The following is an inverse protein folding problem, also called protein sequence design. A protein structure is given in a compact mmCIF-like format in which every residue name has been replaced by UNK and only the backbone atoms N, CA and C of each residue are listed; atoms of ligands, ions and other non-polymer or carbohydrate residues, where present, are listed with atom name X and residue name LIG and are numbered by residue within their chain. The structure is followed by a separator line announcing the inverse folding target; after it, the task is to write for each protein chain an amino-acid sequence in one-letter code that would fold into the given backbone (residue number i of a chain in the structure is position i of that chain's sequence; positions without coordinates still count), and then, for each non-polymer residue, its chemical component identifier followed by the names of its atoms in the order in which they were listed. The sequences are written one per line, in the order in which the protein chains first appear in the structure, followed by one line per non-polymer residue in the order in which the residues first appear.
data_IF_065879991725
#
_entry.id   IF_065879991725
#
_cell.length_a   1.000
_cell.length_b   1.000
_cell.length_c   1.000
_cell.angle_alpha   90.00
_cell.angle_beta   90.00
_cell.angle_gamma   90.00
#
_symmetry.space_group_name_H-M   'P 1'
#
loop_
_entity.id
_entity.type
_entity.pdbx_description
1 polymer ?
#
# COMPACT_ATOMS: atom_id res chain seq x y z
N UNK A 1 -9.71 -16.24 -18.75
CA UNK A 1 -10.52 -15.41 -17.84
C UNK A 1 -9.12 -14.73 -17.16
N UNK A 2 -9.30 -13.05 -17.11
CA UNK A 2 -8.43 -12.46 -16.06
C UNK A 2 -8.11 -12.58 -14.70
N UNK A 3 -7.66 -12.24 -13.65
CA UNK A 3 -7.33 -12.58 -12.46
C UNK A 3 -8.51 -11.54 -11.71
N UNK A 4 -8.37 -10.54 -12.31
CA UNK A 4 -9.70 -9.37 -11.96
C UNK A 4 -10.80 -9.95 -12.39
N UNK A 5 -11.30 -10.54 -13.42
CA UNK A 5 -12.88 -10.58 -14.12
C UNK A 5 -12.87 -11.75 -13.14
N UNK A 6 -12.45 -13.11 -12.72
CA UNK A 6 -12.99 -14.06 -11.84
C UNK A 6 -12.96 -12.98 -10.39
N UNK A 7 -12.18 -12.07 -9.50
CA UNK A 7 -12.42 -11.44 -8.23
C UNK A 7 -13.69 -11.10 -8.60
N UNK A 8 -13.91 -10.01 -9.64
CA UNK A 8 -14.97 -9.33 -9.85
C UNK A 8 -16.04 -10.31 -10.09
N UNK A 9 -16.67 -11.55 -10.88
CA UNK A 9 -17.50 -12.74 -10.58
C UNK A 9 -17.73 -12.95 -9.10
N UNK A 10 -16.79 -13.13 -8.76
CA UNK A 10 -16.89 -13.60 -6.96
C UNK A 10 -17.56 -12.80 -6.09
N UNK A 11 -17.19 -11.57 -6.25
CA UNK A 11 -17.96 -10.03 -5.70
C UNK A 11 -19.45 -10.31 -5.74
N UNK A 12 -19.56 -10.27 -6.98
CA UNK A 12 -20.86 -9.80 -7.42
C UNK A 12 -21.75 -11.30 -6.81
N UNK A 13 -21.29 -12.49 -6.76
CA UNK A 13 -22.11 -14.03 -6.57
C UNK A 13 -22.23 -13.85 -4.97
N UNK A 14 -21.23 -13.38 -4.49
CA UNK A 14 -20.95 -13.55 -2.79
C UNK A 14 -21.78 -12.03 -2.16
N UNK A 15 -21.68 -10.95 -2.49
CA UNK A 15 -22.61 -10.06 -2.50
C UNK A 15 -23.58 -9.84 -1.68
N UNK A 16 -24.89 -10.18 -2.57
CA UNK A 16 -26.48 -10.84 -1.90
C UNK A 16 -26.23 -11.77 -1.35
N UNK A 17 -25.40 -12.86 -0.76
CA UNK A 17 -25.17 -14.06 0.13
C UNK A 17 -24.97 -13.08 1.01
N UNK A 18 -23.97 -12.40 1.20
CA UNK A 18 -23.30 -11.78 2.31
C UNK A 18 -24.13 -10.71 3.58
N UNK A 19 -24.88 -10.06 2.05
CA UNK A 19 -25.77 -8.89 2.54
C UNK A 19 -27.13 -9.65 3.23
N UNK A 20 -27.67 -10.80 2.85
CA UNK A 20 -28.30 -11.39 3.23
C UNK A 20 -28.39 -12.16 4.98
N UNK A 21 -26.49 -12.28 4.97
CA UNK A 21 -26.26 -12.97 5.99
C UNK A 21 -26.19 -12.31 7.24
N UNK A 22 -26.02 -11.00 7.10
CA UNK A 22 -25.65 -9.45 7.94
C UNK A 22 -27.14 -9.92 8.37
N UNK A 23 -28.17 -9.33 7.55
CA UNK A 23 -29.32 -9.24 8.13
C UNK A 23 -30.42 -10.45 8.78
N UNK A 24 -29.50 -11.61 8.76
CA UNK A 24 -30.09 -12.50 10.07
C UNK A 24 -31.05 -12.06 11.45
N UNK A 25 -30.49 -11.65 11.57
CA UNK A 25 -30.97 -10.60 13.07
C UNK A 25 -32.19 -9.14 12.73
N UNK A 26 -31.99 -8.82 11.61
CA UNK A 26 -33.38 -7.77 11.51
C UNK A 26 -33.71 -7.97 9.94
N UNK A 27 -34.07 -9.68 9.87
CA UNK A 27 -35.26 -10.04 8.68
C UNK A 27 -36.22 -8.99 8.24
N UNK A 28 -36.50 -7.97 8.80
CA UNK A 28 -38.08 -7.05 8.52
C UNK A 28 -37.18 -5.77 7.78
N UNK A 29 -36.07 -5.79 8.20
CA UNK A 29 -35.19 -4.74 7.36
C UNK A 29 -34.93 -4.60 6.05
N UNK A 30 -34.57 -6.33 5.31
CA UNK A 30 -34.93 -6.66 4.00
C UNK A 30 -35.87 -5.95 3.26
N UNK A 31 -35.11 -5.30 2.15
CA UNK A 31 -36.32 -5.41 0.82
C UNK A 31 -36.04 -7.02 -0.15
N UNK A 32 -37.27 -6.93 -0.25
CA UNK A 32 -38.19 -8.24 -0.80
C UNK A 32 -37.51 -8.36 -1.83
N UNK A 33 -36.94 -9.70 -2.67
CA UNK A 33 -36.27 -9.65 -3.50
C UNK A 33 -37.76 -9.10 -4.75
N UNK A 34 -38.73 -9.61 -4.86
CA UNK A 34 -39.92 -8.95 -5.79
C UNK A 34 -40.40 -7.65 -6.14
N UNK A 35 -39.68 -6.91 -4.80
CA UNK A 35 -39.21 -5.71 -4.71
C UNK A 35 -38.03 -4.59 -4.79
N UNK A 36 -36.72 -5.50 -5.65
CA UNK A 36 -35.89 -5.04 -5.47
C UNK A 36 -35.59 -4.08 -6.93
N UNK A 37 -35.75 -4.70 -7.81
CA UNK A 37 -36.23 -3.78 -8.91
C UNK A 37 -36.82 -2.35 -9.20
N UNK A 38 -38.13 -2.60 -8.51
CA UNK A 38 -38.59 -1.13 -8.65
C UNK A 38 -38.10 -0.31 -6.98
N UNK A 39 -37.24 -0.71 -6.25
CA UNK A 39 -36.25 0.08 -5.29
C UNK A 39 -35.73 0.66 -5.75
N UNK A 40 -34.39 -0.08 -6.87
CA UNK A 40 -33.31 0.27 -7.58
C UNK A 40 -34.08 1.47 -8.14
N UNK A 41 -35.39 1.71 -9.16
CA UNK A 41 -35.76 2.42 -10.09
C UNK A 41 -36.26 3.69 -9.27
N UNK A 42 -36.85 3.59 -8.28
CA UNK A 42 -37.78 4.66 -7.59
C UNK A 42 -36.39 5.32 -6.91
N UNK A 43 -35.54 4.59 -5.99
CA UNK A 43 -34.40 5.07 -5.11
C UNK A 43 -33.19 5.54 -5.96
N UNK A 44 -33.09 5.37 -7.52
CA UNK A 44 -32.04 5.55 -8.65
C UNK A 44 -30.66 4.60 -8.09
N UNK A 45 -30.79 3.65 -7.28
CA UNK A 45 -29.52 3.20 -7.07
C UNK A 45 -28.74 3.06 -8.27
N UNK A 46 -28.96 3.20 -9.30
CA UNK A 46 -27.96 2.94 -10.54
C UNK A 46 -27.12 3.78 -10.57
N UNK A 47 -27.61 5.17 -9.98
CA UNK A 47 -26.75 6.44 -10.23
C UNK A 47 -25.46 6.01 -9.07
N UNK A 48 -25.52 5.07 -8.12
CA UNK A 48 -24.63 4.55 -7.34
C UNK A 48 -23.29 3.74 -8.09
N UNK A 49 -24.16 3.07 -9.22
CA UNK A 49 -23.59 2.51 -10.27
C UNK A 49 -22.83 3.00 -11.50
N UNK A 50 -23.05 4.26 -11.62
CA UNK A 50 -22.77 5.13 -12.58
C UNK A 50 -21.67 5.76 -11.81
N UNK A 51 -21.36 6.12 -10.30
CA UNK A 51 -20.07 6.57 -9.48
C UNK A 51 -18.71 5.71 -9.73
N UNK A 52 -19.51 4.55 -9.54
CA UNK A 52 -18.25 3.64 -9.40
C UNK A 52 -17.70 3.17 -10.77
N UNK A 53 -18.28 3.02 -11.89
CA UNK A 53 -18.14 3.24 -13.20
C UNK A 53 -17.37 4.05 -13.37
N UNK A 54 -17.42 5.79 -13.16
CA UNK A 54 -16.86 6.84 -12.88
C UNK A 54 -15.57 6.70 -12.02
N UNK A 55 -15.41 6.39 -11.35
CA UNK A 55 -14.08 5.98 -10.37
C UNK A 55 -13.13 4.98 -11.35
N UNK A 56 -13.84 4.23 -11.50
CA UNK A 56 -13.13 2.96 -12.62
C UNK A 56 -12.04 4.17 -13.67
N UNK A 57 -12.97 4.89 -14.08
CA UNK A 57 -12.42 5.19 -15.76
C UNK A 57 -11.15 6.58 -15.13
N UNK A 58 -11.99 7.20 -14.02
CA UNK A 58 -11.04 8.06 -13.33
C UNK A 58 -9.31 7.63 -13.16
N UNK A 59 -9.65 6.71 -11.99
CA UNK A 59 -8.24 5.46 -12.00
C UNK A 59 -7.33 5.60 -12.97
N UNK A 60 -7.82 5.13 -14.10
CA UNK A 60 -7.28 4.85 -15.31
C UNK A 60 -6.87 5.83 -16.09
N UNK A 61 -7.43 6.94 -16.12
CA UNK A 61 -7.28 8.48 -16.66
C UNK A 61 -5.77 8.67 -15.55
N UNK A 62 -5.85 8.76 -14.25
CA UNK A 62 -4.89 9.19 -13.17
C UNK A 62 -3.64 8.42 -13.61
N UNK A 63 -3.79 7.16 -13.27
CA UNK A 63 -2.35 6.30 -14.13
C UNK A 63 -1.62 6.30 -15.17
N UNK A 64 -2.24 6.83 -16.41
CA UNK A 64 -1.84 7.32 -17.48
C UNK A 64 -1.15 9.02 -17.32
N UNK A 65 -1.39 9.52 -16.23
CA UNK A 65 -0.88 11.02 -16.16
C UNK A 65 0.03 10.80 -15.28
N UNK A 66 0.40 9.40 -14.51
CA UNK A 66 1.49 9.18 -13.14
C UNK A 66 3.07 9.46 -13.56
N UNK A 67 2.98 8.75 -14.33
CA UNK A 67 4.22 9.02 -15.36
C UNK A 67 5.07 9.95 -15.88
N UNK A 68 4.51 10.68 -16.29
CA UNK A 68 4.94 12.02 -17.14
C UNK A 68 4.54 13.25 -16.05
N UNK A 69 3.88 13.03 -15.27
CA UNK A 69 4.08 13.51 -13.95
C UNK A 69 4.99 13.66 -13.07
N UNK A 70 5.47 12.73 -12.31
CA UNK A 70 6.42 12.22 -11.50
C UNK A 70 7.47 12.53 -11.86
N UNK A 71 8.28 11.99 -13.23
CA UNK A 71 9.40 12.69 -13.88
C UNK A 71 10.02 13.86 -13.40
N UNK A 72 8.71 15.07 -13.37
CA UNK A 72 8.93 16.52 -12.84
C UNK A 72 8.83 16.63 -11.57
N UNK A 73 7.88 16.23 -10.71
CA UNK A 73 7.82 16.36 -9.18
C UNK A 73 8.95 15.80 -8.12
N UNK A 74 9.75 14.57 -8.45
CA UNK A 74 10.84 14.31 -7.68
C UNK A 74 10.32 13.24 -7.08
N UNK A 75 10.67 12.43 -5.93
CA UNK A 75 10.54 11.67 -4.91
C UNK A 75 10.53 12.14 -3.67
N UNK A 76 9.70 11.78 -2.91
CA UNK A 76 9.75 11.92 -1.47
C UNK A 76 9.71 10.67 -0.65
N UNK A 77 9.96 9.92 -1.00
CA UNK A 77 10.72 8.39 0.08
C UNK A 77 11.62 8.44 1.33
N UNK A 78 12.48 9.25 0.75
CA UNK A 78 13.93 9.78 1.49
C UNK A 78 13.17 10.19 2.92
N UNK A 79 12.31 11.28 2.49
CA UNK A 79 11.63 12.19 3.80
C UNK A 79 10.73 11.59 4.28
N UNK A 80 10.02 10.37 4.07
CA UNK A 80 9.46 9.56 5.00
C UNK A 80 10.19 8.59 5.75
N UNK A 81 10.83 8.02 4.86
CA UNK A 81 11.52 7.07 5.59
C UNK A 81 12.88 7.67 6.69
N UNK A 82 13.33 8.97 6.30
CA UNK A 82 13.79 9.54 7.94
C UNK A 82 12.76 9.78 9.08
N UNK A 83 11.57 9.83 8.98
CA UNK A 83 10.80 9.28 9.73
C UNK A 83 10.73 8.43 10.78
N UNK A 84 10.59 7.57 9.48
CA UNK A 84 10.39 6.28 9.76
C UNK A 84 10.81 5.00 10.05
N UNK A 85 11.79 5.03 9.56
CA UNK A 85 12.78 4.47 8.95
C UNK A 85 13.10 2.62 9.15
N UNK A 86 13.29 1.63 9.48
CA UNK A 86 13.34 0.68 9.30
C UNK A 86 12.01 -0.42 10.03
N UNK A 87 11.00 0.44 10.86
CA UNK A 87 9.55 0.22 11.22
C UNK A 87 8.96 -0.63 10.93
N UNK A 88 8.79 -0.82 9.55
CA UNK A 88 7.75 -1.29 8.93
C UNK A 88 8.58 -2.89 8.63
N UNK A 89 9.60 -3.07 8.37
CA UNK A 89 10.78 -4.39 8.56
C UNK A 89 10.49 -5.33 9.79
N UNK A 90 10.21 -4.80 10.55
CA UNK A 90 10.48 -5.29 12.57
C UNK A 90 9.25 -5.76 12.13
N UNK A 91 7.64 -5.73 11.36
CA UNK A 91 6.24 -5.84 11.72
C UNK A 91 6.50 -7.19 10.67
N UNK A 92 6.90 -7.18 9.60
CA UNK A 92 7.50 -8.32 8.80
C UNK A 92 8.32 -9.01 9.18
N UNK A 93 9.49 -9.23 9.67
CA UNK A 93 10.65 -9.78 10.37
C UNK A 93 9.80 -10.57 11.81
N UNK A 94 9.11 -9.97 12.49
CA UNK A 94 8.53 -10.65 13.42
C UNK A 94 7.38 -11.33 13.28
N UNK A 95 6.44 -11.26 12.20
CA UNK A 95 5.39 -12.31 11.72
C UNK A 95 5.48 -13.06 10.56
N UNK A 96 6.65 -13.13 9.78
CA UNK A 96 6.65 -13.54 8.58
C UNK A 96 6.10 -15.11 8.45
N UNK A 97 5.24 -15.59 7.70
CA UNK A 97 4.87 -16.69 8.18
C UNK A 97 4.00 -17.35 6.48
N UNK A 98 4.39 -18.08 5.76
CA UNK A 98 3.98 -18.37 4.25
C UNK A 98 2.19 -18.41 4.31
N UNK A 99 1.86 -18.85 5.58
CA UNK A 99 -0.13 -18.73 6.12
C UNK A 99 -0.14 -17.92 5.63
N UNK A 100 0.23 -16.97 6.81
CA UNK A 100 -0.06 -15.64 6.97
C UNK A 100 -0.05 -14.76 6.18
N UNK A 101 1.17 -14.78 4.89
CA UNK A 101 1.33 -14.10 3.44
C UNK A 101 0.07 -14.24 2.91
N UNK A 102 -0.20 -15.71 2.85
CA UNK A 102 -1.20 -15.72 1.40
C UNK A 102 -2.79 -15.60 2.21
N UNK A 103 -3.07 -15.30 3.44
CA UNK A 103 -4.54 -14.81 3.87
C UNK A 103 -4.20 -13.25 3.65
N UNK A 104 -3.15 -12.63 3.99
CA UNK A 104 -3.07 -11.28 3.85
C UNK A 104 -3.15 -10.69 2.46
N UNK A 105 -2.65 -11.89 1.20
CA UNK A 105 -2.66 -11.34 0.24
C UNK A 105 -3.91 -11.37 -0.26
N UNK A 106 -4.77 -12.36 -0.09
CA UNK A 106 -5.55 -12.59 -0.39
C UNK A 106 -7.07 -11.23 0.34
N UNK A 107 -6.87 -11.22 1.49
CA UNK A 107 -7.24 -10.08 2.07
C UNK A 107 -7.17 -8.61 1.84
N UNK A 108 -5.79 -8.42 1.83
CA UNK A 108 -5.55 -7.29 0.82
C UNK A 108 -6.37 -6.69 -0.46
N UNK A 109 -6.33 -7.81 -0.90
CA UNK A 109 -6.92 -7.39 -2.68
C UNK A 109 -8.59 -7.99 -2.45
N UNK A 110 -9.01 -8.84 -2.31
CA UNK A 110 -10.13 -9.37 -2.49
C UNK A 110 -11.13 -8.61 -1.35
N UNK A 111 -10.39 -8.89 -0.06
CA UNK A 111 -11.78 -8.13 1.33
C UNK A 111 -11.76 -6.96 0.82
N UNK A 112 -10.78 -5.55 0.54
CA UNK A 112 -10.59 -4.43 0.04
C UNK A 112 -12.02 -4.09 -1.05
N UNK A 113 -12.00 -4.45 -2.16
CA UNK A 113 -12.83 -4.62 -3.32
C UNK A 113 -13.85 -4.99 -2.79
N UNK A 114 -14.21 -6.30 -2.45
CA UNK A 114 -15.54 -6.99 -1.38
C UNK A 114 -16.40 -5.74 -0.65
N UNK A 115 -15.57 -4.89 0.41
CA UNK A 115 -15.55 -4.19 1.38
C UNK A 115 -16.22 -3.00 0.68
N UNK A 116 -15.93 -2.37 -0.35
CA UNK A 116 -16.31 -1.10 -1.42
C UNK A 116 -17.69 -1.46 -2.03
N UNK A 117 -17.68 -2.68 -2.74
CA UNK A 117 -18.94 -2.98 -3.04
C UNK A 117 -20.05 -3.23 -2.07
N UNK A 118 -19.75 -4.20 -1.61
CA UNK A 118 -20.88 -4.78 -0.71
C UNK A 118 -21.40 -3.77 0.19
N UNK A 119 -21.02 -2.81 0.88
CA UNK A 119 -21.01 -1.40 1.76
C UNK A 119 -22.53 -1.21 1.36
N UNK A 120 -22.16 -0.29 -0.26
CA UNK A 120 -22.92 0.14 -0.77
C UNK A 120 -24.44 -0.79 -0.91
N UNK A 121 -24.12 -1.41 -1.30
CA UNK A 121 -25.61 -2.65 -1.63
C UNK A 121 -25.68 -3.11 -0.60
N UNK A 122 -25.37 -3.37 0.85
CA UNK A 122 -25.99 -3.56 1.79
C UNK A 122 -26.53 -2.76 2.64
N UNK A 123 -26.37 -1.18 2.38
CA UNK A 123 -27.44 -0.09 2.79
C UNK A 123 -28.53 -0.04 1.93
N UNK A 124 -28.10 -0.49 0.46
CA UNK A 124 -29.29 0.15 -0.09
C UNK A 124 -30.52 -1.43 -0.09
N UNK A 125 -29.84 -2.28 0.21
CA UNK A 125 -30.50 -3.69 0.25
C UNK A 125 -31.60 -3.56 1.76
N UNK A 126 -30.62 -2.68 2.97
CA UNK A 126 -31.49 -2.96 3.77
C UNK A 126 -32.28 -1.50 3.98
N UNK A 127 -32.38 -0.75 2.96
CA UNK A 127 -33.17 0.49 2.65
C UNK A 127 -32.75 1.54 3.39
N UNK A 128 -31.77 1.89 3.39
CA UNK A 128 -31.05 2.77 4.39
C UNK A 128 -30.42 3.37 3.09
N UNK A 129 -30.92 4.14 2.32
CA UNK A 129 -30.81 4.77 1.29
C UNK A 129 -29.63 6.33 1.47
N UNK A 130 -30.24 6.64 2.75
CA UNK A 130 -29.16 8.19 3.57
C UNK A 130 -27.90 7.55 3.34
N UNK A 131 -27.37 6.12 4.35
CA UNK A 131 -26.13 5.52 4.62
C UNK A 131 -25.49 5.20 3.03
N UNK A 132 -26.38 4.77 2.15
CA UNK A 132 -26.22 4.34 0.73
C UNK A 132 -25.57 5.55 -0.18
N UNK A 133 -25.98 6.87 0.16
CA UNK A 133 -25.62 7.86 -0.59
C UNK A 133 -24.12 8.56 -0.03
N UNK A 134 -24.13 8.41 1.58
CA UNK A 134 -23.19 8.96 2.38
C UNK A 134 -21.90 7.79 1.90
N UNK A 135 -21.59 6.98 2.26
CA UNK A 135 -20.72 6.10 1.60
C UNK A 135 -20.21 6.18 0.23
N UNK A 136 -21.33 5.95 -0.98
CA UNK A 136 -20.69 6.34 -1.87
C UNK A 136 -19.71 7.40 -2.36
N UNK A 137 -20.84 8.63 -1.94
CA UNK A 137 -20.50 9.88 -2.29
C UNK A 137 -18.87 10.26 -1.41
N UNK A 138 -18.69 9.47 -0.25
CA UNK A 138 -17.62 9.17 0.11
C UNK A 138 -15.98 8.61 -0.32
N UNK A 139 -16.63 7.56 -0.59
CA UNK A 139 -15.82 6.67 -1.48
C UNK A 139 -15.12 7.65 -2.78
N UNK A 140 -15.98 8.38 -3.44
CA UNK A 140 -15.63 9.33 -4.56
C UNK A 140 -14.77 10.82 -4.56
N UNK A 141 -15.24 10.75 -2.90
CA UNK A 141 -14.29 12.02 -2.33
C UNK A 141 -13.16 11.95 -2.02
N UNK A 142 -12.85 10.60 -1.26
CA UNK A 142 -11.77 10.45 -0.61
C UNK A 142 -11.08 9.74 -2.15
N UNK A 143 -10.96 9.32 -3.44
CA UNK A 143 -10.46 9.37 -4.16
C UNK A 143 -10.29 10.52 -5.02
N UNK A 144 -11.08 11.33 -4.78
CA UNK A 144 -11.27 12.78 -5.55
C UNK A 144 -9.60 13.85 -4.74
N UNK A 145 -9.54 13.13 -3.34
CA UNK A 145 -8.59 13.89 -2.36
C UNK A 145 -7.41 13.00 -2.60
N UNK A 146 -7.19 11.88 -2.74
CA UNK A 146 -5.96 11.02 -2.62
C UNK A 146 -5.53 10.89 -4.31
N UNK A 147 -5.82 11.53 -5.46
CA UNK A 147 -5.49 11.60 -6.71
C UNK A 147 -4.51 12.69 -6.42
N UNK A 148 -4.54 14.16 -6.22
CA UNK A 148 -3.44 14.47 -5.87
C UNK A 148 -2.16 14.34 -5.29
N UNK A 149 -2.40 13.50 -4.27
CA UNK A 149 -1.27 12.79 -3.65
C UNK A 149 -0.32 11.95 -4.46
N UNK A 150 -1.20 10.72 -5.25
CA UNK A 150 -0.57 10.13 -6.08
C UNK A 150 0.18 11.18 -7.37
N UNK A 151 -0.26 12.04 -7.81
CA UNK A 151 0.06 12.40 -8.90
C UNK A 151 1.51 13.14 -8.58
N UNK A 152 1.47 13.90 -7.58
CA UNK A 152 2.41 14.97 -6.99
C UNK A 152 3.15 14.82 -5.40
N UNK A 153 3.21 13.71 -4.71
CA UNK A 153 3.41 13.35 -3.86
C UNK A 153 4.03 12.01 -3.99
N UNK A 154 5.63 11.84 -4.93
CA UNK A 154 5.23 10.87 -5.08
C UNK A 154 6.22 10.19 -3.66
N UNK A 155 5.61 8.71 -3.53
CA UNK A 155 6.47 8.35 -2.42
C UNK A 155 6.58 6.07 -2.87
N UNK A 156 7.55 6.06 -2.91
CA UNK A 156 7.55 4.12 -2.94
C UNK A 156 6.96 3.65 -2.16
N UNK A 157 6.42 2.39 -2.43
CA UNK A 157 6.29 1.20 -1.34
C UNK A 157 7.52 0.98 -0.58
N UNK A 158 7.33 0.60 0.90
CA UNK A 158 8.58 -0.02 1.70
C UNK A 158 8.91 -0.93 1.07
N UNK A 159 8.66 -2.19 0.71
CA UNK A 159 9.66 -2.90 0.47
C UNK A 159 10.64 -2.73 -1.04
N UNK A 160 10.12 -1.84 -1.79
CA UNK A 160 10.97 -0.98 -2.46
C UNK A 160 12.34 -0.23 -2.20
N UNK A 161 11.69 0.08 -0.79
CA UNK A 161 12.84 1.52 -0.14
C UNK A 161 13.96 0.86 1.11
N UNK A 162 13.36 -0.14 1.74
CA UNK A 162 13.73 -0.55 3.07
C UNK A 162 14.49 -2.17 2.84
N UNK A 163 15.64 -1.39 3.02
CA UNK A 163 17.08 -2.86 2.18
C UNK A 163 16.31 -4.36 3.97
N UNK A 164 16.50 -5.27 2.84
CA UNK A 164 16.07 -6.59 3.63
C UNK A 164 14.25 -6.59 3.75
N UNK A 165 13.57 -5.97 3.44
CA UNK A 165 12.25 -6.04 3.40
C UNK A 165 11.57 -7.03 2.02
N UNK A 166 10.95 -7.48 2.21
CA UNK A 166 10.29 -8.58 1.41
C UNK A 166 9.32 -8.01 0.67
N UNK A 167 9.15 -8.07 -0.69
CA UNK A 167 7.91 -7.66 -1.72
C UNK A 167 7.08 -8.72 -1.00
N UNK A 168 6.10 -9.11 -0.32
CA UNK A 168 5.66 -10.27 0.28
C UNK A 168 3.89 -9.80 -1.05
N UNK A 169 3.81 -8.76 -0.86
CA UNK A 169 2.85 -8.79 -2.06
C UNK A 169 2.97 -9.59 -3.79
N UNK A 170 3.84 -8.72 -3.94
CA UNK A 170 4.52 -8.72 -5.31
C UNK A 170 5.02 -10.23 -5.70
N UNK A 171 6.17 -11.30 -4.82
CA UNK A 171 6.66 -12.45 -5.15
C UNK A 171 6.30 -13.33 -5.84
N UNK A 172 4.86 -13.83 -6.05
CA UNK A 172 4.50 -14.80 -6.36
C UNK A 172 2.93 -15.07 -6.58
N UNK A 173 3.00 -16.05 -7.92
CA UNK A 173 1.59 -16.44 -8.48
C UNK A 173 0.53 -15.44 -9.05
N UNK A 174 -0.69 -15.38 -8.76
CA UNK A 174 -1.69 -14.91 -9.30
C UNK A 174 -1.70 -13.34 -8.56
N UNK A 175 -1.26 -12.95 -7.91
CA UNK A 175 -1.16 -11.35 -7.29
C UNK A 175 -0.32 -10.58 -7.81
N UNK A 176 0.46 -11.38 -7.97
CA UNK A 176 1.58 -10.57 -8.97
C UNK A 176 1.23 -9.57 -10.33
N UNK A 177 0.66 -10.96 -11.06
CA UNK A 177 -0.16 -10.09 -12.32
C UNK A 177 -1.04 -8.68 -12.28
N UNK A 178 -1.91 -8.74 -10.96
CA UNK A 178 -2.44 -7.89 -10.83
C UNK A 178 -2.39 -7.09 -10.20
N UNK A 179 -0.81 -6.76 -9.44
CA UNK A 179 0.18 -5.73 -8.54
C UNK A 179 0.23 -5.33 -10.22
N UNK A 180 1.31 -5.85 -10.88
CA UNK A 180 2.08 -5.21 -11.99
C UNK A 180 1.06 -4.72 -12.78
N UNK A 181 0.17 -4.40 -12.79
CA UNK A 181 -0.75 -3.59 -14.13
C UNK A 181 -1.70 -3.10 -13.08
N UNK A 182 -1.88 -2.58 -12.24
CA UNK A 182 -3.03 -1.85 -11.74
C UNK A 182 -2.70 -1.01 -10.23
N UNK A 183 -1.44 -1.36 -9.99
CA UNK A 183 -1.12 -0.56 -8.78
C UNK A 183 0.19 -0.25 -8.63
N UNK A 184 0.58 1.39 -9.28
CA UNK A 184 1.77 1.56 -9.19
C UNK A 184 2.90 1.67 -7.93
N UNK A 185 4.23 1.56 -7.69
CA UNK A 185 5.03 0.64 -6.42
C UNK A 185 5.48 2.67 -6.02
N UNK A 186 4.70 3.58 -6.77
CA UNK A 186 5.35 5.07 -6.06
C UNK A 186 4.15 5.78 -5.58
N UNK A 187 3.24 5.05 -5.34
CA UNK A 187 1.50 5.61 -4.70
C UNK A 187 1.60 5.20 -3.21
N UNK A 188 2.23 4.97 -2.29
CA UNK A 188 1.93 4.74 -1.28
C UNK A 188 1.37 5.48 -0.23
N UNK A 189 1.52 6.82 -0.77
CA UNK A 189 0.46 7.59 0.63
C UNK A 189 -0.48 8.67 -0.36
N UNK A 190 -1.35 8.70 0.48
CA UNK A 190 -2.08 7.93 1.58
C UNK A 190 -2.70 6.77 1.01
N UNK A 191 -2.99 6.12 2.24
CA UNK A 191 -3.38 4.48 1.79
C UNK A 191 -4.99 4.67 1.96
N UNK A 192 -5.51 3.92 0.76
CA UNK A 192 -7.06 4.26 0.82
C UNK A 192 -7.56 3.04 1.10
N UNK A 193 -6.51 1.73 1.39
CA UNK A 193 -7.06 0.50 2.57
C UNK A 193 -7.52 1.02 4.21
N UNK A 194 -7.00 1.61 3.98
CA UNK A 194 -7.04 2.19 5.49
C UNK A 194 -8.47 3.65 5.46
N UNK A 195 -8.08 4.37 4.64
CA UNK A 195 -9.28 5.77 4.60
C UNK A 195 -10.66 5.51 4.08
N UNK A 196 -10.86 4.20 3.09
CA UNK A 196 -12.08 3.86 2.42
C UNK A 196 -12.91 3.12 3.50
N UNK A 197 -12.66 2.40 4.23
CA UNK A 197 -13.14 1.91 5.29
C UNK A 197 -13.28 2.35 6.73
N UNK A 198 -12.46 3.27 7.20
CA UNK A 198 -12.24 4.35 8.59
C UNK A 198 -13.39 5.10 7.89
N UNK A 199 -13.36 5.99 7.05
CA UNK A 199 -14.55 6.67 6.47
C UNK A 199 -15.90 6.37 6.69
N UNK A 200 -15.97 4.80 6.27
CA UNK A 200 -17.66 4.27 6.63
C UNK A 200 -17.80 4.08 8.16
N UNK A 201 -16.98 3.59 9.34
CA UNK A 201 -16.89 3.76 10.33
C UNK A 201 -17.26 4.98 11.24
N UNK A 202 -16.86 5.85 10.30
CA UNK A 202 -17.09 7.40 11.05
C UNK A 202 -18.68 7.71 10.03
N UNK A 203 -18.91 7.37 9.09
CA UNK A 203 -19.97 7.95 8.80
C UNK A 203 -21.31 7.30 9.61
N UNK A 204 -21.25 5.71 9.33
CA UNK A 204 -21.78 4.94 10.83
C UNK A 204 -22.12 5.35 12.10
N UNK A 205 -21.12 5.51 12.77
CA UNK A 205 -21.10 6.61 14.04
C UNK A 205 -21.73 7.93 14.14
N UNK A 206 -21.60 8.60 12.87
CA UNK A 206 -22.32 9.55 13.18
C UNK A 206 -23.44 9.82 12.95
N UNK A 207 -23.98 8.70 11.61
CA UNK A 207 -25.30 8.76 11.42
C UNK A 207 -26.45 7.73 12.86
N UNK A 208 -25.49 7.17 13.68
CA UNK A 208 -26.13 6.32 14.90
C UNK A 208 -26.11 8.22 16.33
N UNK A 209 -25.27 8.67 16.08
CA UNK A 209 -25.24 9.94 16.89
C UNK A 209 -26.26 10.80 16.59
N UNK A 210 -26.24 11.15 15.55
CA UNK A 210 -27.74 12.19 14.98
C UNK A 210 -28.54 11.77 15.36
N UNK A 211 -29.03 9.86 14.91
CA UNK A 211 -30.13 9.49 15.87
C UNK A 211 -30.57 9.17 17.05
N UNK A 212 -29.81 9.68 18.09
CA UNK A 212 -29.59 9.60 19.05
C UNK A 212 -29.18 7.94 19.76
N UNK A 213 -29.12 7.00 18.71
CA UNK A 213 -29.12 5.53 18.83
C UNK A 213 -27.51 4.71 19.39
N UNK A 214 -27.18 4.29 20.36
CA UNK A 214 -26.20 3.49 20.82
C UNK A 214 -25.45 2.81 19.70
N UNK A 215 -24.31 2.83 19.41
CA UNK A 215 -23.75 1.86 18.32
C UNK A 215 -24.08 0.17 18.71
N UNK A 216 -24.00 0.09 19.63
CA UNK A 216 -24.48 -1.69 19.77
C UNK A 216 -26.00 -1.81 19.67
N UNK A 217 -26.36 -0.93 19.76
CA UNK A 217 -27.61 -1.16 20.12
C UNK A 217 -28.09 -0.85 18.09
N UNK A 218 -27.75 -0.46 17.74
CA UNK A 218 -28.05 -0.22 15.79
C UNK A 218 -28.08 -1.61 15.40
N UNK A 219 -29.08 -1.65 14.65
CA UNK A 219 -29.47 -2.73 13.91
C UNK A 219 -28.29 -3.38 13.08
N UNK A 220 -27.69 -2.72 12.70
CA UNK A 220 -26.47 -2.93 11.59
C UNK A 220 -25.38 -3.06 12.80
N UNK A 221 -25.09 -3.34 13.42
CA UNK A 221 -24.52 -3.32 14.40
C UNK A 221 -22.77 -4.58 14.18
N UNK A 222 -23.53 -5.61 13.43
CA UNK A 222 -22.73 -6.68 13.02
C UNK A 222 -21.85 -6.33 11.67
N UNK A 223 -22.97 -5.77 10.96
CA UNK A 223 -22.01 -5.26 9.81
C UNK A 223 -21.01 -4.50 9.97
N UNK A 224 -21.51 -3.46 11.10
CA UNK A 224 -20.67 -2.38 11.29
C UNK A 224 -19.13 -2.83 11.99
N UNK A 225 -19.39 -4.38 12.80
CA UNK A 225 -18.17 -4.46 13.63
C UNK A 225 -17.47 -5.35 12.37
N UNK A 226 -18.02 -6.08 11.22
CA UNK A 226 -17.51 -6.28 10.67
C UNK A 226 -16.24 -5.45 9.51
N UNK A 227 -17.12 -4.71 9.35
CA UNK A 227 -15.90 -2.97 9.06
C UNK A 227 -14.82 -2.98 10.04
N UNK A 228 -14.87 -2.68 11.15
CA UNK A 228 -14.16 -2.53 12.07
C UNK A 228 -12.95 -3.56 12.31
N UNK A 229 -13.34 -4.56 12.20
CA UNK A 229 -12.43 -6.00 12.13
C UNK A 229 -11.63 -5.67 11.10
N UNK A 230 -12.04 -5.70 9.79
CA UNK A 230 -11.63 -5.26 8.45
C UNK A 230 -10.15 -4.17 8.40
N UNK A 231 -10.91 -3.37 8.59
CA UNK A 231 -10.11 -2.03 9.28
C UNK A 231 -8.68 -2.61 9.97
N UNK A 232 -8.99 -2.73 10.95
CA UNK A 232 -7.91 -3.48 12.08
C UNK A 232 -6.71 -4.49 10.92
N UNK A 233 -7.92 -5.24 10.61
CA UNK A 233 -6.95 -6.01 9.49
C UNK A 233 -5.96 -5.29 8.37
N UNK A 234 -6.75 -4.31 8.08
CA UNK A 234 -5.97 -3.95 6.94
C UNK A 234 -4.56 -2.80 7.24
N UNK A 235 -4.95 -2.39 8.37
CA UNK A 235 -3.62 -1.31 8.99
C UNK A 235 -2.65 -2.65 9.43
N UNK A 236 -2.54 -3.72 9.81
CA UNK A 236 -2.02 -4.55 9.65
C UNK A 236 -1.04 -5.01 8.66
N UNK A 237 -2.57 -5.43 7.69
CA UNK A 237 -1.69 -6.26 6.49
C UNK A 237 -0.54 -5.02 5.88
N UNK A 238 -0.65 -4.01 5.66
CA UNK A 238 -0.17 -2.94 4.83
C UNK A 238 1.11 -3.06 5.25
N UNK A 239 1.36 -3.16 6.79
CA UNK A 239 2.84 -2.71 6.93
C UNK A 239 3.55 -4.22 6.82
N UNK A 240 2.79 -5.32 7.04
CA UNK A 240 3.22 -6.84 7.06
C UNK A 240 3.94 -6.82 5.24
N UNK A 241 3.30 -6.55 4.76
CA UNK A 241 3.37 -7.09 3.11
C UNK A 241 4.17 -6.07 2.28
N UNK A 242 5.12 -4.91 2.78
CA UNK A 242 5.70 -4.06 2.38
C UNK A 242 5.35 -3.35 1.36
N UNK A 243 4.20 -2.74 1.62
CA UNK A 243 3.44 -1.89 0.55
C UNK A 243 3.20 -0.82 1.12
N UNK A 244 3.24 -0.29 1.97
CA UNK A 244 3.02 1.08 2.39
C UNK A 244 3.73 1.11 3.98
N UNK A 245 3.87 2.05 4.22
CA UNK A 245 4.60 3.32 5.40
C UNK A 245 4.08 3.38 6.41
N UNK A 246 4.25 2.93 8.23
CA UNK A 246 3.49 3.43 9.23
C UNK A 246 2.27 4.41 9.25
N UNK A 247 3.42 5.29 8.32
CA UNK A 247 2.79 6.93 8.36
C UNK A 247 1.52 7.19 7.27
N UNK A 248 1.68 6.06 6.32
CA UNK A 248 0.06 6.11 5.80
C UNK A 248 -1.08 5.52 6.29
N UNK A 249 -1.07 5.11 7.92
CA UNK A 249 -1.92 5.01 8.24
C UNK A 249 -2.90 6.11 9.16
N UNK A 250 -2.18 6.78 9.52
CA UNK A 250 -2.86 8.22 10.34
C UNK A 250 -3.56 9.45 8.99
N UNK A 251 -2.41 9.04 7.80
CA UNK A 251 -2.96 10.32 6.68
C UNK A 251 -3.89 9.43 5.95
N UNK A 252 -3.60 8.02 5.85
CA UNK A 252 -5.28 7.22 5.49
C UNK A 252 -6.78 7.46 6.34
N UNK A 253 -6.40 7.71 7.69
CA UNK A 253 -7.63 7.48 8.50
C UNK A 253 -7.72 9.45 8.59
N UNK A 254 -6.67 9.93 8.53
CA UNK A 254 -7.34 12.10 8.40
C UNK A 254 -8.36 12.33 6.92
N UNK A 255 -7.63 11.93 5.89
CA UNK A 255 -8.24 11.40 4.74
C UNK A 255 -10.11 11.05 4.64
N UNK A 256 -9.80 10.14 5.22
CA UNK A 256 -11.43 9.18 5.54
C UNK A 256 -11.60 10.05 6.53
N UNK A 257 -11.18 10.79 7.91
CA UNK A 257 -12.52 11.83 8.28
C UNK A 257 -12.78 12.74 7.72
N UNK A 258 -11.95 13.04 6.56
CA UNK A 258 -12.21 14.55 6.46
C UNK A 258 -13.46 13.93 5.06
N UNK A 259 -13.59 12.85 4.39
CA UNK A 259 -14.48 12.77 3.68
C UNK A 259 -15.64 12.22 4.61
N UNK A 260 -15.36 11.64 5.34
CA UNK A 260 -16.84 11.40 5.77
C UNK A 260 -17.20 12.51 6.88
N UNK A 261 -16.88 13.67 7.44
CA UNK A 261 -17.54 14.72 7.87
C UNK A 261 -18.01 15.90 6.77
N UNK A 262 -16.91 15.57 6.10
CA UNK A 262 -17.53 16.52 4.59
C UNK A 262 -18.94 15.93 4.05
N UNK A 263 -19.18 14.86 3.61
CA UNK A 263 -20.09 14.02 3.40
C UNK A 263 -21.41 14.20 4.19
N UNK A 264 -20.82 13.65 5.38
CA UNK A 264 -22.50 13.53 6.25
C UNK A 264 -22.82 15.39 6.08
N UNK A 265 -22.46 16.39 6.27
CA UNK A 265 -22.55 17.81 6.03
C UNK A 265 -23.18 18.13 5.39
N UNK A 266 -22.51 18.02 3.68
CA UNK A 266 -22.98 18.37 2.17
C UNK A 266 -24.34 16.99 1.97
N UNK A 267 -24.26 15.99 2.35
CA UNK A 267 -25.29 15.02 1.45
C UNK A 267 -26.86 15.40 1.57
N UNK A 268 -27.01 15.60 3.00
CA UNK A 268 -28.40 16.34 3.28
C UNK A 268 -28.65 17.44 2.94
N UNK A 269 -28.17 18.20 2.59
CA UNK A 269 -27.88 19.69 2.02
C UNK A 269 -28.25 19.37 0.20
N UNK A 270 -27.20 18.92 -0.75
CA UNK A 270 -27.69 18.27 -1.85
C UNK A 270 -29.31 17.24 -2.21
N UNK A 271 -29.58 16.55 -1.20
CA UNK A 271 -31.11 15.95 -1.37
C UNK A 271 -31.96 17.13 -1.13
N UNK A 272 -32.29 17.69 0.30
CA UNK A 272 -33.41 18.42 0.96
C UNK A 272 -33.00 20.08 0.40
N UNK A 273 -32.10 20.61 0.14
CA UNK A 273 -31.98 22.08 -0.21
C UNK A 273 -30.79 22.55 -0.70
N UNK A 274 -30.65 22.28 -2.12
CA UNK A 274 -29.66 23.05 -2.81
C UNK A 274 -29.25 24.67 -2.79
N UNK A 275 -30.29 25.48 -2.26
CA UNK A 275 -29.60 26.65 -1.79
C UNK A 275 -29.03 27.10 -0.48
N UNK A 276 -29.10 25.97 0.08
CA UNK A 276 -28.60 26.10 1.35
C UNK A 276 -27.38 25.14 2.06
N UNK A 277 -26.66 24.56 0.22
CA UNK A 277 -25.28 23.53 0.66
C UNK A 277 -24.34 23.62 1.54
N UNK A 278 -23.74 24.86 1.43
CA UNK A 278 -22.50 25.20 1.95
C UNK A 278 -23.18 25.84 3.87
N UNK A 279 -24.49 26.00 4.06
CA UNK A 279 -25.13 27.03 5.24
C UNK A 279 -24.15 26.62 6.65
N UNK A 280 -23.88 27.05 7.43
CA UNK A 280 -23.18 26.72 8.54
C UNK A 280 -22.51 26.01 8.95
N UNK A 281 -21.72 25.45 7.62
CA UNK A 281 -20.12 25.13 6.74
C UNK A 281 -19.34 25.96 7.43
N UNK A 282 -18.45 26.07 8.19
CA UNK A 282 -17.47 26.96 8.74
C UNK A 282 -16.34 26.31 8.93
N UNK A 283 -15.08 27.07 7.64
CA UNK A 283 -13.98 26.39 8.23
C UNK A 283 -13.15 26.04 9.49
N UNK A 284 -13.61 26.69 9.87
CA UNK A 284 -13.60 26.88 11.69
C UNK A 284 -14.09 25.20 12.37
N UNK A 285 -15.34 25.17 12.15
CA UNK A 285 -16.10 24.08 12.62
C UNK A 285 -15.16 22.73 11.62
N UNK A 286 -14.81 22.84 11.00
CA UNK A 286 -13.67 21.62 9.33
C UNK A 286 -12.96 21.69 9.85
N UNK A 287 -11.98 22.76 10.57
CA UNK A 287 -10.62 22.56 10.91
C UNK A 287 -10.31 22.02 12.25
N UNK A 288 -11.47 22.63 13.11
CA UNK A 288 -11.33 21.92 14.18
C UNK A 288 -11.49 20.86 14.92
N UNK A 289 -12.58 19.87 14.08
CA UNK A 289 -12.72 18.41 13.96
C UNK A 289 -11.86 17.78 13.00
N UNK A 290 -11.44 18.18 12.41
CA UNK A 290 -10.35 17.46 11.33
C UNK A 290 -8.90 17.49 12.26
N UNK A 291 -9.12 18.64 12.42
CA UNK A 291 -7.62 18.46 13.84
C UNK A 291 -7.69 17.52 14.90
N UNK A 292 -8.64 17.73 15.46
CA UNK A 292 -8.62 17.02 16.67
C UNK A 292 -8.62 15.12 16.59
N UNK A 293 -9.59 14.85 15.62
CA UNK A 293 -9.45 13.81 15.11
C UNK A 293 -7.67 12.81 14.51
N UNK A 294 -7.24 14.21 13.64
CA UNK A 294 -5.77 13.74 12.86
C UNK A 294 -5.22 13.54 14.16
N UNK A 295 -4.96 14.50 15.32
CA UNK A 295 -4.43 14.91 16.37
C UNK A 295 -3.80 13.50 17.45
N UNK A 296 -5.37 12.76 17.25
CA UNK A 296 -5.46 11.82 18.28
C UNK A 296 -5.15 10.71 17.62
N UNK A 297 -5.13 10.53 16.31
CA UNK A 297 -4.80 9.19 15.43
C UNK A 297 -3.28 10.09 15.59
N UNK A 298 -2.60 10.71 15.23
CA UNK A 298 -1.47 11.24 15.14
C UNK A 298 -0.39 10.78 16.22
N UNK A 299 -0.91 11.08 17.18
CA UNK A 299 -0.38 10.98 18.89
C UNK A 299 -0.40 9.39 18.92
N UNK A 300 -1.63 8.77 18.84
CA UNK A 300 -1.80 6.98 19.02
C UNK A 300 -0.44 6.43 17.95
N UNK A 301 -0.22 7.07 16.89
CA UNK A 301 0.76 6.13 15.71
C UNK A 301 2.23 6.51 16.36
N UNK A 302 2.34 7.79 16.61
CA UNK A 302 3.49 8.46 17.48
C UNK A 302 3.78 7.64 18.82
N UNK A 303 3.19 7.28 19.70
CA UNK A 303 3.21 6.21 20.52
C UNK A 303 3.58 5.03 20.13
N UNK A 304 3.40 4.31 18.88
CA UNK A 304 3.49 3.39 18.55
C UNK A 304 4.60 3.12 18.04
N UNK A 305 4.95 4.41 16.98
CA UNK A 305 6.38 4.60 16.56
C UNK A 305 7.43 4.93 17.49
N UNK A 306 7.32 5.71 18.31
CA UNK A 306 7.90 5.52 18.96
C UNK A 306 8.81 4.53 19.62
N UNK A 307 7.50 3.33 20.09
CA UNK A 307 7.92 2.52 20.95
C UNK A 307 9.00 1.06 19.57
N UNK A 308 8.32 1.06 18.96
CA UNK A 308 8.79 0.55 17.75
C UNK A 308 10.63 0.78 17.41
N UNK A 309 10.51 2.13 16.99
CA UNK A 309 11.89 3.09 16.70
C UNK A 309 13.15 3.14 17.59
N UNK A 310 12.20 2.93 19.01
CA UNK A 310 13.42 3.09 19.66
C UNK A 310 14.28 2.07 20.14
N UNK A 311 13.86 0.65 19.82
CA UNK A 311 14.66 -0.40 19.56
C UNK A 311 15.76 -0.17 18.62
N UNK A 312 15.53 0.52 16.97
CA UNK A 312 15.86 -0.03 16.02
C UNK A 312 16.97 1.63 15.71
N UNK A 313 17.68 2.47 16.90
CA UNK A 313 17.91 3.77 16.52
C UNK A 313 18.87 4.26 15.48
N UNK A 314 18.72 4.42 14.31
CA UNK A 314 19.83 5.02 13.15
C UNK A 314 19.13 4.25 11.95
N UNK A 315 18.95 5.00 10.77
CA UNK A 315 19.03 5.42 9.77
C UNK A 315 20.60 5.10 9.45
N UNK A 316 20.29 4.15 9.49
CA UNK A 316 22.44 3.91 8.52
C UNK A 316 21.75 3.95 7.39
N UNK A 317 22.52 4.85 6.63
CA UNK A 317 22.66 4.76 5.12
C UNK A 317 23.74 3.36 3.91
N UNK A 318 23.64 2.79 5.16
CA UNK A 318 24.33 1.82 4.95
C UNK A 318 23.88 0.31 5.16
N UNK A 319 23.93 -0.23 3.95
CA UNK A 319 23.32 -1.79 4.05
C UNK A 319 24.95 -2.83 4.33
N UNK A 320 24.27 -4.04 5.12
CA UNK A 320 25.56 -4.80 4.93
C UNK A 320 24.89 -6.28 4.80
N UNK A 321 25.47 -6.74 3.83
CA UNK A 321 25.20 -8.08 3.13
C UNK A 321 26.16 -9.09 3.31
N UNK A 322 25.89 -10.49 4.03
CA UNK A 322 27.42 -11.41 4.07
C UNK A 322 26.61 -12.75 3.34
N UNK A 323 27.58 -12.72 2.42
CA UNK A 323 27.58 -13.90 1.27
C UNK A 323 28.28 -14.94 1.73
N UNK A 324 27.29 -16.09 1.53
CA UNK A 324 28.11 -17.60 2.45
C UNK A 324 28.47 -18.45 1.13
N UNK A 325 29.23 -19.78 1.25
CA UNK A 325 29.71 -19.73 -0.03
C UNK A 325 28.24 -20.61 -0.65
N UNK A 326 27.48 -20.87 -0.15
CA UNK A 326 26.35 -21.46 -0.82
C UNK A 326 25.35 -20.36 -1.77
N UNK A 327 25.90 -19.22 -2.10
CA UNK A 327 25.52 -17.93 -2.63
C UNK A 327 26.73 -17.46 -3.50
N UNK A 328 26.91 -18.42 -4.68
CA UNK A 328 27.46 -17.94 -5.62
C UNK A 328 27.37 -16.50 -6.55
N UNK A 329 26.21 -15.85 -6.60
CA UNK A 329 25.58 -14.99 -6.74
C UNK A 329 24.93 -13.72 -6.17
N UNK A 330 25.27 -12.93 -5.73
CA UNK A 330 24.42 -11.82 -4.98
C UNK A 330 24.01 -10.82 -6.01
N UNK A 331 22.63 -10.39 -5.95
CA UNK A 331 21.76 -9.35 -7.18
C UNK A 331 21.18 -8.94 -6.41
N UNK A 332 21.54 -7.24 -6.57
CA UNK A 332 20.46 -6.41 -5.75
C UNK A 332 19.90 -4.84 -6.76
N UNK A 333 19.48 -5.28 -6.79
CA UNK A 333 18.37 -3.85 -7.57
C UNK A 333 18.10 -2.45 -6.92
N UNK A 334 18.69 -1.49 -7.42
CA UNK A 334 18.82 -0.05 -6.77
C UNK A 334 18.28 1.02 -7.71
N UNK A 335 18.21 2.17 -6.93
CA UNK A 335 18.63 3.65 -7.95
C UNK A 335 19.29 4.53 -7.54
N UNK A 336 19.83 5.07 -7.92
CA UNK A 336 20.64 6.20 -7.95
C UNK A 336 20.13 7.77 -7.95
N UNK A 337 19.64 8.72 -6.96
CA UNK A 337 19.29 9.18 -7.05
C UNK A 337 20.35 10.74 -8.08
N UNK A 338 19.65 11.49 -8.29
CA UNK A 338 20.29 12.72 -9.44
C UNK A 338 21.66 13.59 -8.62
N UNK A 339 22.70 13.11 -8.92
CA UNK A 339 23.75 14.23 -8.26
C UNK A 339 24.38 12.79 -6.71
N UNK A 340 23.67 12.14 -6.54
CA UNK A 340 24.47 10.80 -5.69
C UNK A 340 25.20 10.47 -5.91
N UNK A 341 26.14 9.40 -5.26
CA UNK A 341 27.04 8.16 -5.99
C UNK A 341 26.70 6.91 -5.12
N UNK A 342 26.15 6.38 -5.45
CA UNK A 342 26.63 5.04 -4.52
C UNK A 342 27.94 3.91 -4.39
N UNK A 343 28.21 3.96 -3.32
CA UNK A 343 29.53 3.28 -2.71
C UNK A 343 29.35 1.98 -1.95
N UNK A 344 30.07 0.83 -3.28
CA UNK A 344 29.94 -0.69 -2.71
C UNK A 344 31.30 -0.83 -1.81
N UNK A 345 30.87 -1.03 -0.79
CA UNK A 345 32.33 -1.85 -0.35
C UNK A 345 32.35 -3.22 -0.17
N UNK A 346 33.18 -4.26 -0.70
CA UNK A 346 33.42 -5.28 -0.41
C UNK A 346 34.51 -6.34 -0.04
N UNK A 347 34.29 -6.59 1.00
CA UNK A 347 35.45 -6.85 2.33
C UNK A 347 35.98 -8.68 1.87
N UNK A 348 36.76 -8.86 1.60
CA UNK A 348 37.14 -10.48 1.94
C UNK A 348 37.27 -11.25 3.47
N UNK A 349 36.13 -11.85 3.73
CA UNK A 349 36.15 -12.42 4.92
C UNK A 349 36.79 -13.27 5.25
N UNK A 350 37.75 -14.11 4.15
CA UNK A 350 38.47 -15.29 4.29
C UNK A 350 39.81 -14.72 4.78
N UNK A 351 40.21 -15.89 5.81
CA UNK A 351 41.67 -15.04 6.62
C UNK A 351 42.47 -15.72 6.09
N UNK A 352 42.68 -16.72 4.65
CA UNK A 352 43.54 -17.45 4.00
C UNK A 352 44.06 -17.20 2.46
N UNK A 353 42.49 -17.03 1.56
CA UNK A 353 42.69 -17.17 0.62
C UNK A 353 42.50 -15.64 -0.15
N UNK A 354 43.04 -15.15 -1.20
CA UNK A 354 42.23 -14.09 -1.68
C UNK A 354 40.83 -14.37 -2.88
N UNK A 355 39.93 -13.36 -2.54
CA UNK A 355 38.84 -13.47 -2.85
C UNK A 355 38.41 -12.85 -4.56
N UNK A 356 38.45 -13.92 -5.49
CA UNK A 356 38.15 -13.38 -6.90
C UNK A 356 36.62 -12.74 -7.27
N UNK A 357 36.21 -12.09 -7.19
CA UNK A 357 34.99 -12.15 -7.84
C UNK A 357 34.31 -10.92 -8.81
N UNK A 358 33.65 -10.80 -9.62
CA UNK A 358 32.85 -10.70 -10.70
C UNK A 358 31.74 -9.41 -10.65
N UNK A 359 32.05 -8.06 -10.70
CA UNK A 359 31.03 -7.44 -10.43
C UNK A 359 30.28 -6.80 -11.63
N UNK A 360 28.50 -6.63 -11.87
CA UNK A 360 28.27 -5.87 -13.37
C UNK A 360 27.24 -5.43 -12.41
N UNK A 361 27.18 -3.72 -13.48
CA UNK A 361 26.32 -3.08 -13.08
C UNK A 361 25.76 -2.80 -14.73
N UNK A 362 24.08 -3.75 -14.34
CA UNK A 362 23.22 -3.76 -15.65
C UNK A 362 22.21 -1.99 -15.69
N UNK A 363 21.72 -1.80 -16.64
CA UNK A 363 20.65 -0.72 -16.51
C UNK A 363 19.51 -1.36 -16.90
N UNK A 364 18.26 -0.91 -16.14
CA UNK A 364 17.12 -1.67 -15.83
C UNK A 364 16.05 -2.11 -17.53
N UNK A 365 16.97 -0.54 -18.23
CA UNK A 365 16.54 -1.20 -20.04
C UNK A 365 17.07 -2.32 -20.35
N UNK A 366 18.25 -2.77 -20.04
CA UNK A 366 18.91 -4.77 -20.08
C UNK A 366 18.54 -5.56 -19.63
N UNK A 367 17.73 -5.83 -20.32
CA UNK A 367 17.51 -8.05 -19.21
C UNK A 367 18.46 -8.50 -19.90
N UNK A 368 18.97 -8.85 -18.65
CA UNK A 368 20.17 -9.51 -18.38
C UNK A 368 20.08 -11.01 -17.54
N UNK A 369 18.77 -10.88 -17.45
CA UNK A 369 18.26 -12.41 -16.90
C UNK A 369 17.63 -12.80 -17.68
N UNK A 370 17.44 -14.09 -18.28
CA UNK A 370 16.40 -14.78 -18.94
C UNK A 370 16.08 -15.94 -18.19
N UNK A 371 14.90 -15.97 -17.31
CA UNK A 371 14.20 -17.22 -16.90
C UNK A 371 15.27 -17.68 -15.82
N UNK A 372 15.86 -16.50 -15.57
CA UNK A 372 16.66 -16.76 -13.85
C UNK A 372 18.30 -17.08 -13.94
N UNK A 373 18.40 -17.12 -15.65
CA UNK A 373 20.31 -17.27 -16.02
C UNK A 373 20.62 -16.01 -16.63
N UNK A 374 21.73 -15.52 -16.43
CA UNK A 374 22.46 -14.32 -16.97
C UNK A 374 22.58 -14.69 -18.61
N UNK A 375 22.17 -13.78 -18.90
CA UNK A 375 22.50 -13.45 -20.72
C UNK A 375 23.92 -13.23 -20.73
N UNK A 376 24.99 -13.88 -20.74
CA UNK A 376 26.33 -13.63 -20.51
C UNK A 376 26.76 -12.93 -22.67
N UNK A 377 26.17 -12.80 -22.83
CA UNK A 377 26.39 -12.19 -24.18
C UNK A 377 25.75 -10.45 -24.36
N UNK A 378 24.58 -10.13 -23.34
CA UNK A 378 24.71 -8.72 -23.20
C UNK A 378 25.79 -8.22 -21.66
N UNK A 379 25.79 -9.13 -20.98
CA UNK A 379 26.51 -9.24 -19.68
C UNK A 379 27.90 -8.37 -19.91
N UNK A 380 28.51 -9.57 -21.25
CA UNK A 380 30.03 -9.53 -20.99
C UNK A 380 30.57 -8.20 -21.26
N UNK A 381 29.95 -7.41 -21.88
CA UNK A 381 30.79 -5.90 -22.13
C UNK A 381 30.47 -4.85 -20.53
N UNK A 382 29.87 -5.11 -19.48
CA UNK A 382 29.10 -4.48 -18.25
C UNK A 382 30.63 -5.54 -17.02
N UNK A 383 31.05 -6.23 -17.45
CA UNK A 383 32.22 -7.20 -16.41
C UNK A 383 33.55 -6.19 -15.43
N UNK A 384 33.41 -6.46 -14.53
CA UNK A 384 34.29 -5.58 -13.97
C UNK A 384 35.31 -7.24 -12.59
N UNK A 385 36.10 -7.45 -13.25
CA UNK A 385 37.21 -8.63 -12.32
C UNK A 385 37.77 -7.90 -10.96
N UNK A 386 37.58 -8.46 -10.18
CA UNK A 386 38.29 -7.93 -9.05
C UNK A 386 39.05 -8.65 -8.00
N UNK A 387 39.74 -8.66 -7.60
CA UNK A 387 40.95 -9.41 -6.41
C UNK A 387 41.11 -8.61 -5.42
N UNK A 388 40.57 -9.48 -4.35
CA UNK A 388 40.90 -8.31 -2.74
C UNK A 388 41.40 -9.66 -2.04
N UNK A 389 42.80 -9.26 -1.26
CA UNK A 389 43.76 -9.98 -0.35
C UNK A 389 42.66 -9.96 1.11
N UNK A 390 43.13 -11.66 1.56
CA UNK A 390 42.04 -11.69 3.17
C UNK A 390 42.23 -10.65 4.08
N UNK A 391 41.27 -10.13 4.01
CA UNK A 391 41.04 -8.74 5.18
C UNK A 391 40.83 -7.94 4.87
N UNK A 392 41.00 -7.31 3.91
CA UNK A 392 40.78 -6.30 2.86
C UNK A 392 39.80 -6.07 2.22
N UNK A 393 39.32 -4.70 1.71
CA UNK A 393 38.50 -4.31 0.81
C UNK A 393 38.43 -3.48 0.01
N UNK A 394 37.71 -3.86 -0.88
CA UNK A 394 37.81 -2.94 -2.71
C UNK A 394 36.18 -1.86 -2.42
N UNK A 395 36.93 -0.84 -3.08
CA UNK A 395 35.55 0.58 -3.21
C UNK A 395 34.83 0.41 -4.30
N UNK A 396 33.66 0.25 -4.48
CA UNK A 396 33.72 0.72 -6.04
C UNK A 396 32.30 1.31 -5.95
N UNK A 397 32.75 2.83 -6.85
CA UNK A 397 31.56 3.55 -6.70
C UNK A 397 30.85 4.15 -8.25
N UNK A 398 29.83 4.36 -7.90
CA UNK A 398 28.76 4.62 -9.31
C UNK A 398 27.86 5.99 -9.29
N UNK A 399 27.83 6.39 -10.06
CA UNK A 399 27.50 8.00 -10.11
C UNK A 399 26.07 8.33 -11.03
N UNK A 400 25.70 7.15 -12.06
CA UNK A 400 24.73 6.93 -12.96
C UNK A 400 23.28 7.44 -12.21
N UNK A 401 22.97 8.58 -12.95
CA UNK A 401 21.44 8.25 -12.38
C UNK A 401 20.52 7.32 -13.10
N UNK A 402 20.73 6.62 -12.63
CA UNK A 402 19.38 5.40 -13.35
C UNK A 402 19.36 4.44 -12.26
N UNK A 403 18.15 3.44 -12.56
CA UNK A 403 17.70 2.01 -11.94
C UNK A 403 18.76 1.47 -12.38
N UNK A 404 19.61 0.42 -11.95
CA UNK A 404 20.59 -0.12 -12.18
C UNK A 404 20.23 -2.08 -10.99
N UNK A 405 20.86 -3.12 -11.97
CA UNK A 405 20.65 -4.45 -10.81
C UNK A 405 22.41 -4.27 -10.85
N UNK A 406 23.22 -4.28 -9.79
CA UNK A 406 24.11 -5.26 -9.14
C UNK A 406 24.33 -5.85 -9.21
N UNK A 407 25.04 -7.07 -9.91
CA UNK A 407 25.37 -8.25 -9.89
C UNK A 407 26.64 -8.80 -9.32
N UNK A 408 26.90 -9.16 -8.21
CA UNK A 408 28.28 -9.58 -7.74
C UNK A 408 28.38 -11.26 -7.69
N UNK A 409 29.15 -11.75 -8.61
CA UNK A 409 29.09 -13.26 -8.78
C UNK A 409 30.97 -13.56 -8.03
N UNK A 410 30.80 -14.50 -7.50
CA UNK A 410 32.53 -15.17 -6.92
C UNK A 410 32.72 -16.82 -7.00
N UNK A 411 33.73 -17.37 -7.25
CA UNK A 411 33.97 -18.46 -7.25
C UNK A 411 34.62 -18.86 -6.17
N UNK A 412 34.55 -18.68 -4.65
CA UNK A 412 35.08 -19.18 -3.95
C UNK A 412 34.76 -20.55 -3.27
N UNK A 413 35.49 -21.76 -2.91
CA UNK A 413 35.49 -23.22 -2.34
C UNK A 413 35.31 -23.13 -0.92
N UNK A 414 35.27 -21.98 -0.22
CA UNK A 414 34.98 -22.64 1.19
C UNK A 414 34.27 -23.09 1.60
N UNK A 415 34.67 -24.03 2.76
CA UNK A 415 33.33 -24.88 3.51
C UNK A 415 32.81 -24.51 4.34
N UNK A 416 31.77 -23.51 4.87
CA UNK A 416 31.19 -23.06 6.48
C UNK A 416 31.45 -21.92 6.87
N UNK A 417 31.68 -21.09 6.46
CA UNK A 417 31.86 -19.69 5.97
C UNK A 417 31.11 -18.36 5.35
N UNK A 418 30.85 -17.53 6.02
CA UNK A 418 30.54 -16.17 4.86
C UNK A 418 31.73 -16.00 4.65
N UNK A 419 32.06 -15.97 2.85
CA UNK A 419 33.06 -14.89 2.29
C UNK A 419 33.39 -13.84 1.75
N UNK A 420 32.21 -13.41 1.53
CA UNK A 420 32.66 -11.42 1.62
C UNK A 420 31.30 -10.91 2.44
N UNK A 421 31.80 -10.18 2.79
CA UNK A 421 30.56 -8.74 3.36
C UNK A 421 30.57 -7.69 2.30
N UNK A 422 29.52 -7.12 1.69
CA UNK A 422 29.35 -5.96 0.14
C UNK A 422 28.18 -5.25 1.64
N UNK A 423 29.00 -3.95 1.75
CA UNK A 423 28.23 -2.66 2.00
C UNK A 423 27.79 -1.90 1.16
N UNK A 424 26.61 -1.16 0.93
CA UNK A 424 25.99 -0.26 -0.03
C UNK A 424 25.82 1.19 0.97
N UNK A 425 26.33 1.94 0.76
CA UNK A 425 26.22 3.53 0.99
C UNK A 425 25.84 4.17 -0.17
N UNK A 426 24.67 5.73 0.58
CA UNK A 426 23.71 5.99 -0.32
C UNK A 426 23.00 5.21 -1.02
N UNK A 427 22.07 4.10 -0.95
CA UNK A 427 21.74 2.79 -2.10
C UNK A 427 20.20 2.63 -1.41
N UNK A 428 19.75 2.97 -2.66
CA UNK A 428 17.97 3.21 -2.49
C UNK A 428 17.28 2.23 -3.17
N UNK A 429 16.91 0.86 -2.61
CA UNK A 429 16.64 -0.59 -3.04
C UNK A 429 15.59 -0.25 -4.37
N UNK A 430 15.57 -0.80 -4.79
CA UNK A 430 14.11 -1.06 -6.03
C UNK A 430 13.98 -2.43 -6.18
N UNK A 431 12.51 -2.64 -5.64
CA UNK A 431 11.63 -3.86 -6.23
C UNK A 431 11.85 -4.12 -7.89
N UNK A 432 12.30 -4.90 -8.54
CA UNK A 432 11.61 -5.63 -9.70
C UNK A 432 10.44 -6.03 -9.87
#
# INVERSE_FOLDING_TARGET
MSPYSIMMGLILILTPLICWLFTLGCKESRTPFSKMAEEIHNKRYYLHALGYIFIIKWKALTDKLNEPIKESTGNFTNWIYSIEGNAALWFQETFQNAWLTDFLNFHYLFIYLFLIYITTVYYAYVGERDLTDKVTLNYLLIYAIAVPYYLFFNVEVTSSWIPGMDALLYQEGWYTVFYATHDPLDNAVPSLHVAIPFGIILINWLHCKEKNIKMREWKHWNYHLFIVINTILFIFTIAYLGIHWLLDIPLGMIVGAIGALFIHHLQPRMRNDHGKMFEGVTTKKVVNHTFWEGAVTLFMLFLIFSSISYQENKIDDRVSYRIGEDESTFEIIGKINRGETVMTEITNLDDSNNLEFLVMWVDDSVDVMIDGVIDWENASQLEEVYVVEPGESVTINKTEYKIWTLIIMHNSASQDSDVMEVKLINYYPKIS
#
